data_IF_511803818082
#
_entry.id   IF_511803818082
#
_cell.length_a   1.000
_cell.length_b   1.000
_cell.length_c   1.000
_cell.angle_alpha   90.00
_cell.angle_beta   90.00
_cell.angle_gamma   90.00
#
_symmetry.space_group_name_H-M   'P 1'
#
loop_
_entity.id
_entity.type
_entity.pdbx_description
1 polymer ?
#
# COMPACT_ATOMS: atom_id res chain seq x y z
N UNK A 1 16.95 16.78 2.44
CA UNK A 1 15.62 15.97 2.96
C UNK A 1 14.12 17.21 2.79
N UNK A 2 13.73 16.91 2.67
CA UNK A 2 11.99 17.58 2.79
C UNK A 2 11.90 17.29 4.24
N UNK A 3 11.45 18.55 4.46
CA UNK A 3 10.69 18.55 6.41
C UNK A 3 9.50 18.69 5.95
N UNK A 4 8.40 17.91 6.13
CA UNK A 4 7.27 18.04 6.49
C UNK A 4 6.99 18.33 7.87
N UNK A 5 5.45 19.30 7.67
CA UNK A 5 4.89 19.86 8.98
C UNK A 5 4.03 18.51 9.61
N UNK A 6 3.72 18.47 10.96
CA UNK A 6 3.30 17.62 11.86
C UNK A 6 1.88 16.64 10.84
N UNK A 7 1.10 17.77 10.24
CA UNK A 7 -0.10 17.28 9.53
C UNK A 7 0.53 16.70 8.15
N UNK A 8 0.91 16.75 7.98
CA UNK A 8 1.70 16.29 6.35
C UNK A 8 2.13 14.86 6.37
N UNK A 9 3.27 15.26 7.72
CA UNK A 9 3.45 13.25 8.01
C UNK A 9 2.29 12.40 8.63
N UNK A 10 1.98 13.26 9.09
CA UNK A 10 1.00 12.31 9.80
C UNK A 10 -0.32 11.77 8.48
N UNK A 11 -0.76 12.78 7.85
CA UNK A 11 -1.39 12.55 6.14
C UNK A 11 -0.82 11.46 5.55
N UNK A 12 0.74 11.86 5.34
CA UNK A 12 1.36 10.55 4.44
C UNK A 12 0.98 9.39 4.95
N UNK A 13 1.77 9.28 6.27
CA UNK A 13 2.16 8.07 6.85
C UNK A 13 0.20 7.19 7.01
N UNK A 14 -0.64 7.85 7.55
CA UNK A 14 -1.88 7.23 7.18
C UNK A 14 -2.78 6.94 6.43
N UNK A 15 -2.37 7.37 4.60
CA UNK A 15 -3.06 7.49 3.88
C UNK A 15 -1.92 5.95 3.25
N UNK A 16 -0.66 5.82 3.06
CA UNK A 16 -0.08 4.26 2.95
C UNK A 16 -0.42 3.30 3.92
N UNK A 17 -0.68 3.81 5.20
CA UNK A 17 -1.44 2.71 6.18
C UNK A 17 -2.58 2.07 5.87
N UNK A 18 -3.54 3.18 5.62
CA UNK A 18 -5.11 2.74 4.51
C UNK A 18 -4.95 2.16 3.69
N UNK A 19 -4.12 2.45 2.94
CA UNK A 19 -3.69 1.84 1.47
C UNK A 19 -3.42 0.06 1.54
N UNK A 20 -2.74 0.19 2.28
CA UNK A 20 -2.05 -0.95 3.19
C UNK A 20 -3.01 -2.05 3.29
N UNK A 21 -3.84 -1.88 3.79
CA UNK A 21 -5.14 -2.32 5.40
C UNK A 21 -6.58 -2.50 3.93
N UNK A 22 -6.55 -1.85 2.95
CA UNK A 22 -7.80 -1.42 2.15
C UNK A 22 -7.28 -2.46 1.43
N UNK A 23 -6.44 -2.86 0.72
CA UNK A 23 -6.04 -3.47 -0.12
C UNK A 23 -5.72 -5.33 0.07
N UNK A 24 -5.83 -5.24 1.46
CA UNK A 24 -5.54 -6.73 2.04
C UNK A 24 -6.73 -6.99 2.67
N UNK A 25 -7.66 -6.08 2.92
CA UNK A 25 -9.35 -6.49 2.91
C UNK A 25 -10.18 -6.87 2.01
N UNK A 26 -9.63 -5.97 0.60
CA UNK A 26 -10.26 -6.50 -0.22
C UNK A 26 -10.11 -7.61 -1.14
N UNK A 27 -8.80 -8.09 -0.82
CA UNK A 27 -8.29 -9.46 -0.98
C UNK A 27 -9.33 -10.12 -0.45
N UNK A 28 -8.78 -10.18 1.02
CA UNK A 28 -9.47 -11.27 1.60
C UNK A 28 -11.51 -11.23 1.10
N UNK A 29 -11.87 -10.39 1.30
CA UNK A 29 -13.13 -10.37 0.92
C UNK A 29 -13.69 -10.55 -0.50
N UNK A 30 -12.95 -10.67 -1.04
CA UNK A 30 -12.79 -10.99 -2.96
C UNK A 30 -12.53 -13.03 -2.90
N UNK A 31 -11.58 -13.28 -2.06
CA UNK A 31 -12.31 -14.76 -1.88
C UNK A 31 -13.20 -15.15 -1.10
N UNK A 32 -13.18 -15.01 -0.38
CA UNK A 32 -14.24 -15.49 0.87
C UNK A 32 -15.57 -14.95 0.33
N UNK A 33 -15.91 -14.03 -0.65
CA UNK A 33 -17.39 -13.84 -1.47
C UNK A 33 -17.48 -14.38 -2.89
N UNK A 34 -16.52 -15.53 -3.23
CA UNK A 34 -17.36 -16.55 -4.37
C UNK A 34 -18.17 -17.30 -4.41
N UNK A 35 -18.76 -17.59 -3.55
CA UNK A 35 -20.12 -18.53 -2.96
C UNK A 35 -21.03 -17.98 -3.10
N UNK A 36 -21.03 -16.39 -3.34
CA UNK A 36 -21.98 -15.44 -3.28
C UNK A 36 -22.06 -14.80 -4.82
N UNK A 37 -21.50 -15.40 -5.82
CA UNK A 37 -21.99 -15.33 -7.54
C UNK A 37 -22.00 -16.51 -8.06
N UNK A 38 -22.43 -16.65 -9.63
CA UNK A 38 -22.79 -17.18 -9.91
C UNK A 38 -21.51 -17.95 -10.35
N UNK A 39 -21.25 -19.23 -10.57
CA UNK A 39 -19.73 -19.88 -10.75
C UNK A 39 -19.23 -19.47 -12.19
N UNK A 40 -19.59 -18.44 -13.45
CA UNK A 40 -18.81 -17.85 -14.27
C UNK A 40 -18.31 -16.79 -13.89
N UNK A 41 -18.58 -16.13 -12.77
CA UNK A 41 -17.74 -15.16 -12.11
C UNK A 41 -17.26 -15.47 -11.38
N UNK A 42 -16.87 -16.25 -10.34
CA UNK A 42 -15.67 -16.37 -9.87
C UNK A 42 -14.78 -16.56 -10.24
N UNK A 43 -14.10 -16.71 -11.23
CA UNK A 43 -12.94 -16.65 -12.13
C UNK A 43 -12.11 -14.93 -11.97
N UNK A 44 -13.10 -14.21 -12.22
CA UNK A 44 -13.16 -12.36 -12.00
C UNK A 44 -12.51 -12.23 -10.44
N UNK A 45 -13.66 -12.86 -9.62
CA UNK A 45 -13.09 -12.24 -8.02
C UNK A 45 -11.78 -13.03 -7.70
N UNK A 46 -11.13 -14.41 -8.10
CA UNK A 46 -9.66 -14.73 -7.57
C UNK A 46 -8.99 -13.84 -8.40
N UNK A 47 -8.85 -13.49 -9.62
CA UNK A 47 -8.44 -12.44 -10.36
C UNK A 47 -8.29 -10.93 -9.76
N UNK A 48 -9.49 -10.52 -9.47
CA UNK A 48 -8.91 -9.47 -7.91
C UNK A 48 -8.70 -9.30 -6.77
N UNK A 49 -8.84 -10.69 -6.15
CA UNK A 49 -7.95 -11.28 -4.89
C UNK A 49 -6.32 -10.86 -5.49
N UNK A 50 -5.90 -11.52 -6.44
CA UNK A 50 -4.54 -11.54 -6.76
C UNK A 50 -3.57 -10.38 -6.93
N UNK A 51 -5.08 -9.62 -8.13
CA UNK A 51 -4.43 -8.44 -8.30
C UNK A 51 -4.15 -7.25 -6.68
N UNK A 52 -5.26 -7.00 -5.63
CA UNK A 52 -5.16 -6.44 -4.76
C UNK A 52 -4.43 -6.96 -3.44
N UNK A 53 -4.04 -8.47 -3.76
CA UNK A 53 -2.91 -9.25 -2.90
C UNK A 53 -1.56 -8.35 -3.44
N UNK A 54 -1.11 -8.32 -4.84
CA UNK A 54 0.18 -7.94 -5.50
C UNK A 54 0.23 -6.52 -4.92
N UNK A 55 -0.78 -5.47 -5.08
CA UNK A 55 -1.10 -4.25 -4.75
C UNK A 55 -0.94 -3.94 -3.05
N UNK A 56 -1.40 -4.95 -2.51
CA UNK A 56 -0.99 -4.61 -1.13
C UNK A 56 -0.09 -4.90 -0.50
N UNK A 57 1.36 -6.09 -0.84
CA UNK A 57 2.65 -6.11 -0.94
C UNK A 57 2.98 -4.97 -1.86
N UNK A 58 2.91 -4.46 -2.69
CA UNK A 58 3.35 -2.73 -3.38
C UNK A 58 3.38 -1.85 -2.25
N UNK A 59 2.17 -1.40 -1.65
CA UNK A 59 1.95 -0.35 -0.50
C UNK A 59 2.62 -0.87 0.94
N UNK A 60 2.88 -1.85 1.19
CA UNK A 60 3.73 -2.86 2.77
C UNK A 60 5.10 -1.96 1.76
N UNK A 61 5.85 -2.33 0.77
CA UNK A 61 6.98 -1.80 0.37
C UNK A 61 7.00 -0.62 0.34
N UNK A 62 5.99 0.25 -0.02
CA UNK A 62 6.29 1.92 -0.02
C UNK A 62 6.03 2.60 1.15
N UNK A 63 5.67 1.57 2.14
CA UNK A 63 5.31 2.53 3.41
C UNK A 63 6.73 1.91 4.45
N UNK A 64 7.29 0.98 4.18
CA UNK A 64 8.81 0.62 4.42
C UNK A 64 9.48 1.50 4.16
N UNK A 65 9.66 1.51 2.67
CA UNK A 65 10.65 2.82 2.03
C UNK A 65 10.45 4.41 2.34
N UNK A 66 9.08 4.64 2.92
CA UNK A 66 8.96 6.13 3.27
C UNK A 66 9.22 6.06 4.81
N UNK A 67 8.82 4.71 5.49
CA UNK A 67 9.96 5.11 6.68
C UNK A 67 11.47 4.55 7.34
N UNK A 68 12.09 4.23 5.96
CA UNK A 68 13.63 4.31 5.96
C UNK A 68 14.44 5.42 5.37
N UNK A 69 13.50 5.65 4.57
CA UNK A 69 14.04 7.23 4.28
C UNK A 69 13.83 8.48 5.34
N UNK A 70 13.12 8.40 6.25
CA UNK A 70 12.58 9.47 7.25
C UNK A 70 13.11 9.42 7.96
N UNK A 71 13.94 10.83 8.66
CA UNK A 71 14.64 10.97 10.10
C UNK A 71 13.40 11.88 10.41
N UNK A 72 12.79 11.50 11.92
CA UNK A 72 11.95 12.66 12.25
C UNK A 72 10.87 12.62 11.59
N UNK A 73 10.91 14.44 11.07
CA UNK A 73 9.81 14.46 10.19
C UNK A 73 10.25 14.97 8.61
N UNK A 74 11.44 14.59 8.49
CA UNK A 74 12.50 14.49 7.35
C UNK A 74 12.32 13.40 6.18
N UNK A 75 11.79 13.83 5.13
CA UNK A 75 11.99 12.54 4.02
C UNK A 75 12.91 12.83 3.03
N UNK A 76 13.89 11.54 2.78
CA UNK A 76 14.86 11.76 1.58
C UNK A 76 14.35 11.64 0.16
N UNK A 77 14.32 12.21 -0.53
CA UNK A 77 14.01 12.00 -1.80
C UNK A 77 14.78 12.62 -3.10
N UNK A 78 15.88 12.29 -2.75
CA UNK A 78 16.93 12.76 -3.76
C UNK A 78 17.22 11.69 -4.89
N UNK A 79 17.03 10.51 -4.71
CA UNK A 79 16.85 9.64 -5.57
C UNK A 79 18.47 8.83 -6.00
N UNK A 80 19.07 9.11 -4.64
CA UNK A 80 20.07 8.27 -3.84
C UNK A 80 19.63 7.31 -3.11
N UNK A 81 20.57 6.28 -2.98
CA UNK A 81 21.16 5.35 -1.81
C UNK A 81 20.14 5.73 -0.84
N UNK A 82 18.95 5.03 -0.59
CA UNK A 82 18.12 4.81 0.61
C UNK A 82 16.77 6.15 0.52
N UNK A 83 17.02 6.83 -0.67
CA UNK A 83 15.72 7.90 -0.80
C UNK A 83 14.28 6.79 -0.65
N UNK A 84 13.40 8.08 -0.37
CA UNK A 84 11.83 7.40 -0.70
C UNK A 84 11.51 6.83 -2.14
N UNK A 85 11.09 5.30 -2.86
CA UNK A 85 11.29 5.16 -3.90
C UNK A 85 12.18 5.12 -4.41
N UNK A 86 13.43 4.91 -3.92
CA UNK A 86 14.43 4.61 -5.16
C UNK A 86 14.30 3.28 -5.75
N UNK A 87 14.22 3.00 -6.90
CA UNK A 87 13.54 2.00 -7.63
C UNK A 87 14.79 1.86 -8.20
#
# INVERSE_FOLDING_TARGET
>A
MINLTSNQWNLVYNVFSFGLVSMLACTVYTLVSQGRVLAKYRNALVMSSMVTFIAGYHYWRIFNSFSEASEGMAVKVSGDQGAFNEA
#
